data_IF_342984702979
#
_entry.id   IF_342984702979
#
_cell.length_a   1.000
_cell.length_b   1.000
_cell.length_c   1.000
_cell.angle_alpha   90.00
_cell.angle_beta   90.00
_cell.angle_gamma   90.00
#
_symmetry.space_group_name_H-M   'P 1'
#
loop_
_entity.id
_entity.type
_entity.pdbx_description
1 polymer ?
#
# COMPACT_ATOMS: atom_id res chain seq x y z
N UNK A 1 -0.01 -1.74 -41.92
CA UNK A 1 -0.61 -2.19 -40.39
C UNK A 1 -1.93 -2.06 -40.77
N UNK A 2 -2.28 -3.04 -39.96
CA UNK A 2 -4.32 -2.98 -40.00
C UNK A 2 -4.65 -2.30 -38.88
N UNK A 3 -5.81 -1.68 -38.20
CA UNK A 3 -6.48 -1.11 -37.67
C UNK A 3 -6.22 -2.13 -36.08
N UNK A 4 -6.69 -3.53 -36.48
CA UNK A 4 -6.51 -4.34 -35.72
C UNK A 4 -4.97 -4.32 -34.79
N UNK A 5 -4.26 -4.57 -35.69
CA UNK A 5 -2.52 -4.64 -34.53
C UNK A 5 -2.46 -3.31 -34.00
N UNK A 6 -3.04 -1.90 -34.26
CA UNK A 6 -3.05 -0.86 -33.83
C UNK A 6 -3.82 -1.38 -32.25
N UNK A 7 -4.66 -1.29 -32.42
CA UNK A 7 -5.86 -1.67 -31.37
C UNK A 7 -5.25 -2.40 -30.50
N UNK A 8 -4.59 -3.51 -30.81
CA UNK A 8 -3.52 -4.59 -29.39
C UNK A 8 -2.72 -3.74 -28.64
N UNK A 9 -1.83 -3.73 -29.59
CA UNK A 9 -0.59 -2.80 -29.08
C UNK A 9 -1.48 -1.49 -28.25
N UNK A 10 -2.29 -0.86 -28.34
CA UNK A 10 -3.09 -0.06 -27.41
C UNK A 10 -3.72 -0.64 -25.92
N UNK A 11 -3.86 -1.85 -26.24
CA UNK A 11 -4.64 -2.75 -25.46
C UNK A 11 -3.72 -3.00 -24.58
N UNK A 12 -2.49 -4.12 -24.42
CA UNK A 12 -1.34 -4.34 -24.20
C UNK A 12 -1.03 -2.97 -23.71
N UNK A 13 -0.40 -1.90 -24.18
CA UNK A 13 0.04 -0.67 -23.32
C UNK A 13 -0.60 -0.12 -22.76
N UNK A 14 -1.92 -0.11 -22.48
CA UNK A 14 -2.91 0.05 -21.09
C UNK A 14 -2.72 -0.83 -20.03
N UNK A 15 -2.98 -2.33 -20.58
CA UNK A 15 -2.88 -3.43 -19.01
C UNK A 15 -1.25 -2.97 -18.55
N UNK A 16 -0.42 -3.12 -18.81
CA UNK A 16 1.00 -2.59 -18.98
C UNK A 16 0.77 -1.10 -17.80
N UNK A 17 0.40 -0.17 -18.29
CA UNK A 17 0.27 0.76 -17.41
C UNK A 17 -0.71 0.67 -16.40
N UNK A 18 -1.41 0.00 -16.68
CA UNK A 18 -2.24 -0.17 -15.54
C UNK A 18 -2.12 -1.14 -14.19
N UNK A 19 -1.22 -1.96 -14.37
CA UNK A 19 -1.00 -2.68 -14.10
C UNK A 19 0.47 -2.43 -12.83
N UNK A 20 1.33 -1.20 -13.53
CA UNK A 20 2.47 -0.82 -12.83
C UNK A 20 1.96 0.17 -11.56
N UNK A 21 0.55 0.93 -12.64
CA UNK A 21 -0.25 2.15 -11.45
C UNK A 21 -0.80 1.06 -9.92
N UNK A 22 -1.60 0.34 -10.26
CA UNK A 22 -1.46 -0.44 -9.92
C UNK A 22 -0.54 -1.35 -8.07
N UNK A 23 0.51 -1.41 -8.94
CA UNK A 23 2.17 -1.75 -7.84
C UNK A 23 2.45 -0.73 -6.91
N UNK A 24 2.63 0.87 -8.01
CA UNK A 24 2.85 1.79 -7.21
C UNK A 24 2.05 2.22 -6.16
N UNK A 25 0.61 1.90 -6.42
CA UNK A 25 -0.53 2.24 -5.05
C UNK A 25 -0.19 1.69 -4.33
N UNK A 26 0.42 0.20 -4.64
CA UNK A 26 0.32 -0.93 -3.22
C UNK A 26 1.74 -0.49 -2.67
N UNK A 27 2.27 -0.86 -3.13
CA UNK A 27 3.72 0.04 -2.51
C UNK A 27 3.13 1.14 -1.53
N UNK A 28 2.85 2.21 -2.24
CA UNK A 28 2.93 3.59 -1.39
C UNK A 28 1.54 3.58 -0.43
N UNK A 29 0.70 3.04 -0.37
CA UNK A 29 -0.29 2.60 0.58
C UNK A 29 0.24 1.86 1.75
N UNK A 30 0.84 1.08 1.54
CA UNK A 30 1.56 0.10 2.57
C UNK A 30 3.02 1.02 3.31
N UNK A 31 3.31 2.19 2.55
CA UNK A 31 4.22 3.02 3.15
C UNK A 31 3.09 3.77 4.35
N UNK A 32 1.73 4.23 3.81
CA UNK A 32 1.45 5.14 4.39
C UNK A 32 1.29 4.58 6.00
N UNK A 33 0.53 3.23 5.65
CA UNK A 33 0.02 1.83 6.70
C UNK A 33 0.92 1.82 8.04
N UNK A 34 2.20 1.52 7.40
CA UNK A 34 3.32 1.87 7.93
C UNK A 34 3.16 3.34 9.04
N UNK A 35 3.41 4.04 7.97
CA UNK A 35 3.73 5.02 8.88
C UNK A 35 2.12 5.66 10.22
N UNK A 36 1.33 5.06 9.12
CA UNK A 36 -0.21 5.37 10.47
C UNK A 36 0.09 4.78 11.53
N UNK A 37 0.18 3.01 11.55
CA UNK A 37 0.85 2.05 12.61
C UNK A 37 1.72 2.70 13.54
N UNK A 38 3.20 3.31 12.84
CA UNK A 38 4.26 3.69 13.52
C UNK A 38 3.74 4.66 14.97
N UNK A 39 3.18 5.57 14.03
CA UNK A 39 2.28 6.89 15.02
C UNK A 39 1.30 6.57 15.84
N UNK A 40 0.56 5.38 15.95
CA UNK A 40 -0.23 4.90 17.09
C UNK A 40 0.26 4.09 18.07
N UNK A 41 1.95 3.37 17.58
CA UNK A 41 2.72 2.79 18.57
C UNK A 41 3.57 3.62 18.80
N UNK A 42 3.50 4.81 18.84
CA UNK A 42 4.39 6.09 19.32
C UNK A 42 6.27 5.70 18.92
N UNK A 43 6.17 5.65 18.13
CA UNK A 43 7.29 5.42 17.45
C UNK A 43 8.26 6.80 17.45
N UNK A 44 9.73 6.61 17.52
CA UNK A 44 10.58 7.90 17.00
C UNK A 44 10.53 7.71 14.92
N UNK A 45 10.82 8.92 14.68
CA UNK A 45 10.98 9.30 13.02
C UNK A 45 12.08 8.09 12.49
N UNK A 46 13.23 7.66 13.42
CA UNK A 46 13.59 6.45 12.72
C UNK A 46 13.38 5.44 12.89
N UNK A 47 12.53 4.71 13.97
CA UNK A 47 11.58 3.37 13.32
C UNK A 47 10.40 4.10 13.27
N UNK A 48 9.62 4.71 12.76
CA UNK A 48 8.99 5.10 11.64
C UNK A 48 9.19 4.92 10.09
N UNK A 49 10.74 5.15 10.11
CA UNK A 49 11.24 5.00 8.69
C UNK A 49 11.32 3.64 8.51
N UNK A 50 11.93 2.74 9.34
CA UNK A 50 12.68 1.13 9.26
C UNK A 50 11.27 0.61 9.31
N UNK A 51 9.83 1.02 10.21
CA UNK A 51 8.47 0.06 10.39
C UNK A 51 7.81 0.08 8.90
N UNK A 52 7.85 1.61 8.46
CA UNK A 52 7.63 1.59 7.09
C UNK A 52 7.93 1.18 6.00
N UNK A 53 9.30 0.71 5.73
CA UNK A 53 9.85 -0.07 4.94
C UNK A 53 9.51 -1.39 5.18
N UNK A 54 9.99 -1.99 6.23
CA UNK A 54 9.13 -3.26 6.92
C UNK A 54 7.92 -3.60 6.11
N UNK A 55 6.78 -2.86 6.98
CA UNK A 55 5.64 -3.27 6.21
C UNK A 55 5.32 -3.24 4.24
N UNK A 56 6.28 -2.28 4.02
CA UNK A 56 5.73 -2.53 2.75
C UNK A 56 6.82 -3.74 2.08
N UNK A 57 8.17 -4.38 2.78
CA UNK A 57 8.60 -5.43 2.61
C UNK A 57 8.02 -6.66 2.27
N UNK A 58 6.50 -6.87 3.52
CA UNK A 58 6.19 -8.02 4.32
C UNK A 58 4.89 -8.45 2.67
N UNK A 59 4.71 -7.03 1.95
CA UNK A 59 3.74 -7.60 0.88
C UNK A 59 4.58 -8.33 -0.10
N UNK A 60 5.66 -8.27 -0.09
CA UNK A 60 6.36 -8.78 -1.59
C UNK A 60 6.71 -10.21 -0.93
N UNK A 61 6.75 -10.16 -0.02
CA UNK A 61 6.87 -11.89 0.74
C UNK A 61 5.87 -12.54 0.48
N UNK A 62 4.46 -12.15 0.83
CA UNK A 62 3.15 -12.38 0.63
C UNK A 62 2.19 -11.36 0.12
N UNK A 63 1.86 -12.07 -1.37
CA UNK A 63 1.04 -10.62 -1.96
C UNK A 63 -0.50 -10.78 -1.46
N UNK A 64 -0.55 -10.35 -0.55
CA UNK A 64 -2.06 -10.43 0.11
C UNK A 64 -2.40 -9.87 1.37
N UNK A 65 -3.45 -8.41 0.64
CA UNK A 65 -3.55 -7.60 1.84
C UNK A 65 -4.01 -8.39 3.28
N UNK A 66 -4.15 -9.79 3.58
CA UNK A 66 -4.62 -10.33 4.74
C UNK A 66 -3.69 -9.71 6.00
N UNK A 67 -2.40 -10.68 5.01
CA UNK A 67 -1.19 -10.35 5.62
C UNK A 67 -0.55 -9.10 6.27
N UNK A 68 -0.74 -8.54 5.78
CA UNK A 68 -0.45 -6.79 6.23
C UNK A 68 -1.44 -6.55 6.95
N UNK A 69 -2.46 -7.06 7.25
CA UNK A 69 -3.54 -6.39 8.29
C UNK A 69 -3.07 -7.65 9.31
N UNK A 70 -2.82 -8.61 9.41
CA UNK A 70 -2.60 -9.25 10.54
C UNK A 70 -1.10 -9.24 11.01
N UNK A 71 -0.24 -9.04 10.22
CA UNK A 71 0.85 -8.00 10.96
C UNK A 71 0.94 -7.16 11.70
N UNK A 72 -0.10 -6.01 11.14
CA UNK A 72 -0.55 -4.23 11.95
C UNK A 72 -1.08 -4.70 12.79
N UNK A 73 -2.33 -5.60 13.23
CA UNK A 73 -2.68 -5.68 14.21
C UNK A 73 -2.15 -6.59 14.92
N UNK A 74 -1.07 -7.46 14.79
CA UNK A 74 -0.42 -8.07 15.93
C UNK A 74 0.53 -7.07 16.58
N UNK A 75 1.28 -6.13 15.53
CA UNK A 75 2.42 -5.06 16.38
C UNK A 75 1.58 -4.10 17.06
N UNK A 76 0.46 -4.21 16.56
CA UNK A 76 -0.22 -2.53 17.13
C UNK A 76 -0.83 -3.33 18.89
N UNK A 77 -1.17 -4.77 18.98
CA UNK A 77 -1.80 -5.26 19.85
C UNK A 77 -0.52 -5.61 20.85
N UNK A 78 0.90 -6.13 20.32
CA UNK A 78 1.98 -5.81 21.00
C UNK A 78 2.48 -4.55 21.89
N UNK A 79 2.12 -3.42 20.52
CA UNK A 79 2.40 -2.85 21.07
C UNK A 79 1.59 -2.09 22.81
N UNK A 80 0.23 -2.45 23.10
CA UNK A 80 0.09 -2.15 24.00
C UNK A 80 -1.41 -1.21 23.19
N UNK A 81 -1.46 -1.11 21.43
CA UNK A 81 -2.30 -0.34 21.58
C UNK A 81 -3.91 -1.18 21.02
N UNK A 82 -4.82 -1.15 21.71
CA UNK A 82 -6.07 -1.50 21.36
C UNK A 82 -6.78 -1.17 19.51
N UNK A 83 -6.60 -2.39 19.18
CA UNK A 83 -7.59 -2.24 17.59
C UNK A 83 -8.24 -3.64 17.38
N UNK A 84 -9.07 -3.23 16.81
CA UNK A 84 -10.30 -4.24 15.89
C UNK A 84 -9.94 -4.11 14.36
N UNK A 85 -9.75 -5.43 14.39
CA UNK A 85 -9.68 -5.80 12.43
C UNK A 85 -10.19 -4.58 11.31
N UNK A 86 -11.18 -4.31 12.06
CA UNK A 86 -12.23 -3.90 10.96
C UNK A 86 -11.83 -2.03 11.09
N UNK A 87 -11.13 -1.78 11.89
CA UNK A 87 -10.32 -0.88 12.05
C UNK A 87 -8.89 -0.63 11.06
N UNK A 88 -8.11 -1.72 11.25
CA UNK A 88 -7.14 -1.70 10.10
C UNK A 88 -7.52 -1.52 8.60
N UNK A 89 -8.65 -2.43 8.53
CA UNK A 89 -9.25 -3.07 7.24
C UNK A 89 -9.60 -1.29 6.81
N UNK A 90 -10.00 -0.43 7.41
CA UNK A 90 -10.39 1.00 7.11
C UNK A 90 -9.52 1.82 6.84
N UNK A 91 -8.65 1.44 7.92
CA UNK A 91 -7.26 1.97 7.23
C UNK A 91 -6.28 1.39 5.91
N UNK A 92 -6.70 0.22 5.66
CA UNK A 92 -5.66 0.00 4.11
C UNK A 92 -6.88 0.41 3.38
N UNK A 93 -8.64 0.80 3.51
CA UNK A 93 -9.46 1.77 2.15
C UNK A 93 -8.79 2.84 2.56
N UNK A 94 -8.55 3.59 3.49
CA UNK A 94 -8.22 5.10 3.35
C UNK A 94 -7.28 5.40 2.96
N UNK A 95 -6.15 4.59 3.21
CA UNK A 95 -4.77 4.66 2.53
C UNK A 95 -4.73 4.53 0.98
N UNK A 96 -5.36 3.30 0.77
CA UNK A 96 -5.53 3.01 -0.89
C UNK A 96 -6.17 4.50 -1.48
N UNK A 97 -6.72 4.98 -0.95
CA UNK A 97 -7.59 6.29 -1.79
C UNK A 97 -6.24 7.64 -1.73
N UNK A 98 -5.39 7.66 -0.02
CA UNK A 98 -4.33 8.61 -0.48
C UNK A 98 -3.41 8.31 -0.91
N UNK A 99 -2.89 7.00 -1.23
CA UNK A 99 -2.13 6.68 -2.31
C UNK A 99 -2.22 7.28 -3.55
N UNK A 100 -3.42 6.22 -3.97
CA UNK A 100 -4.24 6.77 -5.23
C UNK A 100 -4.26 8.40 -5.61
N UNK A 101 -4.20 9.33 -4.53
CA UNK A 101 -4.05 10.64 -4.75
C UNK A 101 -2.69 11.37 -4.95
N UNK A 102 -2.00 11.16 -4.26
CA UNK A 102 -0.51 11.21 -4.05
C UNK A 102 0.03 10.89 -5.15
N UNK A 103 -0.24 9.92 -5.95
CA UNK A 103 0.53 9.23 -6.95
C UNK A 103 -0.04 9.77 -8.89
N UNK A 104 -1.23 10.73 -8.39
CA UNK A 104 -1.47 11.49 -9.40
C UNK A 104 -0.71 12.84 -9.44
N UNK A 105 -1.05 13.32 -7.93
CA UNK A 105 -0.49 14.95 -7.96
C UNK A 105 1.02 14.64 -8.09
N UNK A 106 1.66 13.60 -8.04
CA UNK A 106 3.06 13.74 -8.50
C UNK A 106 3.40 13.61 -9.91
N UNK A 107 2.04 13.37 -10.83
CA UNK A 107 2.47 12.95 -12.25
C UNK A 107 2.10 14.63 -12.86
N UNK A 108 1.73 14.96 -12.28
CA UNK A 108 0.69 16.54 -12.74
C UNK A 108 1.97 17.62 -12.81
#
# INVERSE_FOLDING_TARGET
>A
MTTFDDRERAFEAKFARDEEMLFRVVARRNKLLGQWAARLMKLTPEETDAYSKAVVQAEFEEAHDEDVIRKLLGDLTGAGVEMDDATVRKAVADQTVEARRQLIEAQS
#
